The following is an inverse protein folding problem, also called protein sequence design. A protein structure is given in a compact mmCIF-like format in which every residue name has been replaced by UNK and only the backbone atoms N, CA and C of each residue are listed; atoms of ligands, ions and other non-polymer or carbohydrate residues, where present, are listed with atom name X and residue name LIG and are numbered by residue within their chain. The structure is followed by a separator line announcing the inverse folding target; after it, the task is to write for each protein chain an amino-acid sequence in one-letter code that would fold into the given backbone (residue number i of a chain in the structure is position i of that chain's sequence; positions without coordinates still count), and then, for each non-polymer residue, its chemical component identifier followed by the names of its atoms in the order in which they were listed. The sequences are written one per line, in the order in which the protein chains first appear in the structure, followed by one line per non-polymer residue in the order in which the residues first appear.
data_IF_703531332068
#
_entry.id   IF_703531332068
#
_cell.length_a   1.000
_cell.length_b   1.000
_cell.length_c   1.000
_cell.angle_alpha   90.00
_cell.angle_beta   90.00
_cell.angle_gamma   90.00
#
_symmetry.space_group_name_H-M   'P 1'
#
loop_
_entity.id
_entity.type
_entity.pdbx_description
1 polymer ?
#
# COMPACT_ATOMS: atom_id res chain seq x y z
N UNK A 1 -1.31 -35.53 -41.25
CA UNK A 1 -1.90 -35.69 -40.69
C UNK A 1 -1.40 -34.47 -39.01
N UNK A 2 -2.04 -33.17 -38.68
CA UNK A 2 -1.73 -32.24 -38.24
C UNK A 2 -2.30 -32.48 -36.63
N UNK A 3 -1.00 -32.47 -35.26
CA UNK A 3 -1.02 -33.24 -34.61
C UNK A 3 -2.16 -31.36 -34.14
N UNK A 4 -3.63 -31.63 -33.33
CA UNK A 4 -3.74 -30.90 -33.06
C UNK A 4 -3.25 -30.70 -31.86
N UNK A 5 -2.33 -29.85 -31.38
CA UNK A 5 -2.35 -29.37 -29.98
C UNK A 5 -3.43 -28.93 -29.18
N UNK A 6 -4.03 -30.25 -28.44
CA UNK A 6 -5.17 -29.87 -27.46
C UNK A 6 -4.35 -28.66 -26.34
N UNK A 7 -4.84 -27.12 -26.71
CA UNK A 7 -4.81 -25.97 -26.06
C UNK A 7 -5.64 -26.29 -24.68
N UNK A 8 -4.72 -27.06 -23.73
CA UNK A 8 -5.80 -27.66 -22.46
C UNK A 8 -6.07 -26.34 -22.01
N UNK A 9 -7.32 -25.53 -22.04
CA UNK A 9 -7.44 -24.31 -21.37
C UNK A 9 -7.59 -24.26 -19.75
N UNK A 10 -7.17 -23.27 -18.85
CA UNK A 10 -6.74 -22.79 -17.82
C UNK A 10 -8.37 -23.28 -17.39
N UNK A 11 -8.36 -24.43 -15.92
CA UNK A 11 -9.32 -24.62 -15.75
C UNK A 11 -10.24 -24.02 -14.21
N UNK A 12 -10.86 -23.92 -13.94
CA UNK A 12 -11.51 -22.86 -12.97
C UNK A 12 -11.28 -22.71 -11.66
N UNK A 13 -10.72 -24.02 -11.37
CA UNK A 13 -9.69 -24.28 -10.07
C UNK A 13 -8.73 -23.81 -10.13
N UNK A 14 -7.78 -23.58 -11.31
CA UNK A 14 -6.29 -23.01 -11.37
C UNK A 14 -7.01 -21.30 -11.43
N UNK A 15 -7.53 -21.14 -11.72
CA UNK A 15 -8.55 -19.66 -11.77
C UNK A 15 -8.15 -18.93 -10.00
N UNK A 16 -9.17 -19.82 -9.77
CA UNK A 16 -9.09 -19.52 -8.42
C UNK A 16 -8.72 -19.31 -7.60
N UNK A 17 -6.85 -20.57 -7.36
CA UNK A 17 -5.96 -20.75 -6.77
C UNK A 17 -5.41 -19.27 -7.52
N UNK A 18 -5.15 -19.02 -8.89
CA UNK A 18 -4.49 -17.67 -9.24
C UNK A 18 -5.11 -16.44 -8.31
N UNK A 19 -6.06 -16.20 -7.88
CA UNK A 19 -7.07 -15.09 -7.71
C UNK A 19 -6.95 -15.48 -6.05
N UNK A 20 -6.52 -16.20 -5.41
CA UNK A 20 -6.29 -16.19 -4.30
C UNK A 20 -4.81 -15.97 -3.68
N UNK A 21 -3.98 -16.09 -4.60
CA UNK A 21 -2.14 -16.05 -4.48
C UNK A 21 -2.42 -14.40 -4.52
N UNK A 22 -3.12 -13.62 -5.77
CA UNK A 22 -3.16 -11.97 -5.66
C UNK A 22 -3.94 -11.63 -4.63
N UNK A 23 -5.13 -11.77 -3.88
CA UNK A 23 -5.76 -11.64 -2.83
C UNK A 23 -4.38 -11.56 -1.63
N UNK A 24 -4.00 -12.60 -2.08
CA UNK A 24 -2.82 -12.82 -0.71
C UNK A 24 -1.95 -11.51 -0.69
N UNK A 25 -1.35 -10.82 -1.63
CA UNK A 25 -0.64 -9.82 -1.50
C UNK A 25 -1.27 -8.68 -0.28
N UNK A 26 -2.42 -8.50 -1.05
CA UNK A 26 -3.04 -7.37 0.29
C UNK A 26 -2.49 -7.51 1.51
N UNK A 27 -2.83 -8.39 2.33
CA UNK A 27 -2.28 -8.53 3.55
C UNK A 27 -1.06 -8.11 3.97
N UNK A 28 -0.38 -8.43 2.86
CA UNK A 28 1.47 -8.54 3.16
C UNK A 28 1.83 -6.74 2.94
N UNK A 29 1.13 -6.04 1.84
CA UNK A 29 0.97 -4.60 1.53
C UNK A 29 0.69 -3.80 2.63
N UNK A 30 -0.60 -4.26 3.38
CA UNK A 30 -1.57 -3.49 4.46
C UNK A 30 -1.05 -3.08 5.59
N UNK A 31 0.34 -4.29 6.09
CA UNK A 31 0.89 -5.20 7.37
C UNK A 31 2.51 -3.94 6.93
N UNK A 32 2.92 -3.87 5.87
CA UNK A 32 4.33 -2.38 5.03
C UNK A 32 3.40 -1.72 5.46
N UNK A 33 2.24 -1.52 5.43
CA UNK A 33 2.21 0.30 5.48
C UNK A 33 2.04 0.81 6.89
N UNK A 34 1.83 -0.36 7.45
CA UNK A 34 1.55 -0.10 9.14
C UNK A 34 2.67 0.12 9.74
N UNK A 35 3.54 -1.05 9.16
CA UNK A 35 5.21 -0.90 10.43
C UNK A 35 5.96 0.63 9.59
N UNK A 36 5.67 0.65 8.56
CA UNK A 36 6.62 2.42 7.52
C UNK A 36 5.26 3.38 8.24
N UNK A 37 4.16 3.44 8.70
CA UNK A 37 3.57 4.35 9.14
C UNK A 37 3.89 4.64 11.12
N UNK A 38 4.45 3.53 11.56
CA UNK A 38 4.57 3.57 12.62
C UNK A 38 6.05 3.66 13.01
N UNK A 39 6.77 3.62 11.97
CA UNK A 39 8.64 3.99 12.11
C UNK A 39 8.53 5.36 12.05
N UNK A 40 7.74 6.13 10.97
CA UNK A 40 8.24 7.46 10.65
C UNK A 40 6.93 8.43 11.50
N UNK A 41 6.06 8.07 12.39
CA UNK A 41 5.44 8.35 13.65
C UNK A 41 6.41 8.77 14.56
N UNK A 42 6.99 7.48 15.12
CA UNK A 42 8.34 7.55 16.17
C UNK A 42 9.52 8.50 15.78
N UNK A 43 9.95 8.74 14.23
CA UNK A 43 10.75 9.65 13.54
C UNK A 43 10.28 10.88 14.21
N UNK A 44 9.48 11.49 13.88
CA UNK A 44 8.57 12.39 14.31
C UNK A 44 7.94 12.61 15.91
N UNK A 45 8.16 12.11 16.37
CA UNK A 45 7.70 12.26 18.02
C UNK A 45 9.04 12.27 18.23
N UNK A 46 9.75 11.46 18.04
CA UNK A 46 11.58 12.00 18.44
C UNK A 46 12.48 12.99 18.06
N UNK A 47 11.48 13.85 16.93
CA UNK A 47 12.43 14.76 16.49
C UNK A 47 11.73 16.17 17.36
N UNK A 48 10.66 16.11 17.63
CA UNK A 48 9.53 16.42 18.46
C UNK A 48 10.07 17.28 19.47
N UNK A 49 10.35 15.93 20.16
CA UNK A 49 10.91 16.20 21.40
C UNK A 49 12.04 16.68 22.02
N UNK A 50 12.84 17.01 20.90
CA UNK A 50 14.60 17.35 20.87
C UNK A 50 14.57 18.72 20.06
N UNK A 51 13.13 18.95 19.25
CA UNK A 51 13.58 20.47 19.18
C UNK A 51 12.71 21.47 19.46
N UNK A 52 13.38 22.60 19.29
CA UNK A 52 12.74 23.93 19.33
C UNK A 52 12.70 24.83 18.54
N UNK A 53 11.80 25.87 18.92
CA UNK A 53 11.48 26.85 17.41
C UNK A 53 12.63 27.63 17.08
N UNK A 54 13.31 27.60 18.27
CA UNK A 54 14.42 28.79 18.01
C UNK A 54 15.38 28.21 17.41
N UNK A 55 15.84 26.60 17.56
CA UNK A 55 16.92 25.99 16.86
C UNK A 55 16.57 26.56 15.15
N UNK A 56 15.60 26.48 14.37
CA UNK A 56 14.80 26.43 13.20
C UNK A 56 15.54 27.41 12.43
N UNK A 57 15.82 28.31 13.29
CA UNK A 57 16.45 29.77 12.87
C UNK A 57 17.75 29.75 12.25
N UNK A 58 18.38 28.42 12.89
CA UNK A 58 19.79 28.51 12.24
C UNK A 58 19.83 27.29 10.98
N UNK A 59 20.27 27.92 9.95
CA UNK A 59 20.08 26.88 8.77
C UNK A 59 20.54 26.05 9.03
N UNK A 60 21.56 25.39 9.74
CA UNK A 60 22.20 24.11 9.81
C UNK A 60 21.42 23.00 9.97
N UNK A 61 20.52 23.32 10.69
CA UNK A 61 18.94 22.48 11.64
C UNK A 61 17.83 22.82 10.95
N UNK A 62 17.71 23.67 10.19
CA UNK A 62 16.14 24.27 9.70
C UNK A 62 16.29 23.42 8.16
N UNK A 63 17.36 23.36 7.61
CA UNK A 63 17.74 22.72 6.19
C UNK A 63 17.37 21.26 6.22
N UNK A 64 18.24 20.25 7.35
CA UNK A 64 17.58 19.34 7.16
C UNK A 64 16.34 18.93 8.01
N UNK A 65 15.37 19.63 9.11
CA UNK A 65 14.25 19.50 9.33
C UNK A 65 13.56 19.61 8.29
N UNK A 66 13.43 20.87 7.36
CA UNK A 66 12.40 20.83 6.15
C UNK A 66 12.21 19.39 5.06
N UNK A 67 13.64 19.42 4.94
CA UNK A 67 13.91 18.24 4.01
C UNK A 67 13.65 16.96 4.47
N UNK A 68 13.49 16.74 6.26
CA UNK A 68 12.89 15.36 6.70
C UNK A 68 11.05 15.48 6.76
N UNK A 69 10.82 16.55 7.16
CA UNK A 69 9.38 16.90 7.07
C UNK A 69 8.86 16.79 5.64
N UNK A 70 9.08 17.35 4.42
CA UNK A 70 9.00 16.86 3.23
C UNK A 70 9.17 15.22 2.40
N UNK A 71 9.94 14.74 3.45
CA UNK A 71 10.08 13.63 2.86
C UNK A 71 9.22 12.66 3.69
N UNK A 72 8.54 13.06 5.22
CA UNK A 72 7.69 12.15 6.08
C UNK A 72 6.45 12.98 5.14
N UNK A 73 6.20 14.07 5.02
CA UNK A 73 4.86 14.07 4.00
C UNK A 73 4.25 13.63 2.55
N UNK A 74 5.85 13.56 2.26
CA UNK A 74 5.81 12.39 0.67
C UNK A 74 5.73 11.13 1.39
N UNK A 75 5.91 10.73 2.33
CA UNK A 75 5.66 9.27 2.81
C UNK A 75 3.88 9.03 3.03
N UNK A 76 3.49 9.79 3.92
CA UNK A 76 2.39 9.64 4.39
C UNK A 76 1.33 9.72 3.18
N UNK A 77 1.51 10.43 2.26
CA UNK A 77 0.52 10.65 1.42
C UNK A 77 0.85 9.59 0.48
N UNK A 78 1.56 8.82 0.63
CA UNK A 78 1.92 7.42 -1.01
C UNK A 78 1.56 6.27 0.39
N UNK A 79 1.44 6.10 1.74
CA UNK A 79 0.66 5.17 2.60
C UNK A 79 -0.79 5.49 2.49
N UNK A 80 -1.11 6.60 2.18
CA UNK A 80 -3.09 6.94 2.35
C UNK A 80 -3.05 6.29 0.95
N UNK A 81 -2.33 6.92 -0.42
CA UNK A 81 -3.06 6.23 -1.72
C UNK A 81 -2.61 4.96 -1.63
N UNK A 82 -1.80 4.13 -1.03
CA UNK A 82 -1.56 2.83 -0.83
C UNK A 82 -2.62 2.09 0.04
N UNK A 83 -3.11 3.06 0.98
CA UNK A 83 -4.46 2.23 1.69
C UNK A 83 -5.49 2.31 0.69
N UNK A 84 -5.70 3.57 0.16
CA UNK A 84 -6.90 3.99 -0.44
C UNK A 84 -6.81 4.00 -1.82
N UNK A 85 -6.76 3.20 -2.74
CA UNK A 85 -6.53 3.40 -4.29
C UNK A 85 -7.40 3.90 -4.90
N UNK A 86 -7.79 4.71 -5.66
CA UNK A 86 -8.87 5.48 -5.82
C UNK A 86 -8.92 4.43 -7.58
N UNK A 87 -9.33 3.44 -7.77
CA UNK A 87 -9.73 2.39 -9.08
C UNK A 87 -11.48 3.02 -9.41
N UNK A 88 -11.42 3.47 -10.79
CA UNK A 88 -13.15 3.22 -11.43
C UNK A 88 -13.05 2.46 -11.69
N UNK A 89 -14.20 1.52 -11.93
CA UNK A 89 -14.92 0.50 -12.31
C UNK A 89 -14.58 -0.78 -10.98
N UNK A 90 -16.02 -1.45 -11.33
CA UNK A 90 -16.22 -2.24 -11.03
C UNK A 90 -17.31 -3.53 -12.08
N UNK A 91 -16.54 -4.60 -13.08
CA UNK A 91 -17.84 -4.84 -13.97
C UNK A 91 -19.18 -6.19 -12.42
N UNK A 92 -19.97 -6.35 -13.23
CA UNK A 92 -21.17 -6.83 -12.49
C UNK A 92 -20.82 -8.52 -12.34
N UNK A 93 -20.15 -8.57 -10.76
CA UNK A 93 -19.14 -9.66 -10.75
C UNK A 93 -19.75 -10.56 -9.49
N UNK A 94 -20.20 -11.58 -9.89
CA UNK A 94 -20.42 -12.77 -9.22
C UNK A 94 -20.07 -13.30 -8.00
N UNK A 95 -18.55 -12.89 -7.99
CA UNK A 95 -17.21 -13.49 -6.96
C UNK A 95 -16.79 -11.97 -6.33
N UNK A 96 -17.20 -11.14 -6.53
CA UNK A 96 -16.69 -9.51 -6.17
C UNK A 96 -18.04 -8.85 -4.77
N UNK A 97 -17.28 -8.92 -4.10
CA UNK A 97 -17.64 -8.76 -2.49
C UNK A 97 -18.88 -7.80 -2.49
N UNK A 98 -18.49 -6.60 -3.48
CA UNK A 98 -19.17 -5.64 -3.18
C UNK A 98 -19.98 -5.44 -4.33
N UNK A 99 -20.33 -6.01 -5.68
CA UNK A 99 -21.42 -6.19 -6.10
C UNK A 99 -22.42 -7.08 -5.45
N UNK A 100 -22.12 -7.94 -4.97
CA UNK A 100 -22.73 -8.66 -4.35
C UNK A 100 -23.54 -8.73 -3.42
N UNK A 101 -23.11 -7.72 -2.62
CA UNK A 101 -23.83 -6.79 -1.13
C UNK A 101 -24.60 -6.22 -2.29
N UNK A 102 -24.96 -5.91 -3.36
CA UNK A 102 -25.94 -4.79 -3.97
C UNK A 102 -27.66 -5.70 -4.59
N UNK A 103 -27.40 -7.32 -4.21
CA UNK A 103 -28.17 -8.39 -4.79
C UNK A 103 -29.05 -8.18 -3.45
N UNK A 104 -30.43 -8.81 -3.51
CA UNK A 104 -30.36 -9.31 -2.60
C UNK A 104 -29.72 -10.83 -2.50
N UNK A 105 -30.33 -11.70 -1.46
CA UNK A 105 -29.71 -13.36 -0.99
C UNK A 105 -30.24 -14.37 -2.03
N UNK A 106 -31.71 -14.05 -2.18
CA UNK A 106 -32.71 -14.66 -3.34
C UNK A 106 -32.26 -14.53 -4.45
N UNK A 107 -31.63 -12.90 -5.12
CA UNK A 107 -31.26 -12.96 -6.34
C UNK A 107 -30.04 -13.52 -6.85
N UNK A 108 -28.70 -13.27 -5.41
CA UNK A 108 -27.71 -14.21 -5.97
C UNK A 108 -27.89 -15.35 -5.72
N UNK A 109 -28.52 -16.27 -4.80
CA UNK A 109 -28.54 -17.80 -4.81
C UNK A 109 -29.32 -18.09 -6.12
N UNK A 110 -30.54 -17.51 -7.10
CA UNK A 110 -31.26 -17.86 -8.31
C UNK A 110 -29.74 -17.31 -9.05
N UNK A 111 -29.20 -15.93 -9.48
CA UNK A 111 -28.20 -15.73 -10.62
C UNK A 111 -26.69 -16.65 -10.33
N UNK A 112 -26.16 -17.21 -8.97
CA UNK A 112 -25.14 -17.39 -9.26
C UNK A 112 -25.49 -18.73 -9.84
N UNK A 113 -26.90 -19.74 -9.19
CA UNK A 113 -26.77 -21.05 -9.77
C UNK A 113 -27.18 -21.24 -10.61
N UNK A 114 -27.71 -20.24 -11.51
CA UNK A 114 -28.13 -20.60 -13.02
C UNK A 114 -26.34 -20.22 -14.24
N UNK A 115 -25.40 -20.16 -13.25
CA UNK A 115 -24.38 -19.63 -13.65
C UNK A 115 -23.24 -20.91 -14.51
N UNK A 116 -23.11 -20.77 -15.62
CA UNK A 116 -22.06 -21.95 -16.19
C UNK A 116 -20.78 -21.91 -15.94
N UNK A 117 -20.23 -23.09 -15.47
CA UNK A 117 -18.62 -23.32 -15.48
C UNK A 117 -18.10 -22.72 -16.16
N UNK A 118 -18.02 -21.62 -17.31
CA UNK A 118 -17.47 -20.76 -18.29
C UNK A 118 -17.70 -19.36 -17.86
N UNK A 119 -18.98 -18.86 -17.75
CA UNK A 119 -18.73 -18.05 -17.04
C UNK A 119 -18.52 -17.36 -15.65
N UNK A 120 -18.36 -18.36 -14.88
CA UNK A 120 -17.75 -17.94 -13.79
C UNK A 120 -16.54 -18.15 -13.82
N UNK A 121 -15.90 -18.95 -14.31
CA UNK A 121 -14.48 -18.99 -14.97
C UNK A 121 -13.79 -17.79 -15.84
N UNK A 122 -14.75 -17.12 -16.36
CA UNK A 122 -14.50 -15.71 -17.26
C UNK A 122 -14.83 -14.82 -15.72
N UNK A 123 -15.60 -14.74 -15.04
CA UNK A 123 -15.40 -13.91 -14.16
C UNK A 123 -14.38 -13.59 -12.70
N UNK A 124 -13.94 -15.13 -12.41
CA UNK A 124 -12.91 -15.41 -12.07
C UNK A 124 -11.44 -14.79 -12.55
N UNK A 125 -11.33 -14.89 -13.75
CA UNK A 125 -10.19 -14.59 -14.20
C UNK A 125 -10.34 -12.89 -14.75
N UNK A 126 -11.39 -12.39 -14.91
CA UNK A 126 -11.61 -10.97 -14.45
C UNK A 126 -11.17 -10.58 -13.13
N UNK A 127 -11.85 -10.83 -12.48
CA UNK A 127 -11.26 -10.57 -10.82
C UNK A 127 -9.67 -10.66 -10.57
N UNK A 128 -8.74 -11.85 -11.22
CA UNK A 128 -7.47 -12.15 -11.28
C UNK A 128 -6.74 -10.52 -12.04
N UNK A 129 -7.09 -10.28 -13.00
CA UNK A 129 -7.07 -8.92 -14.13
C UNK A 129 -7.23 -7.78 -13.34
N UNK A 130 -8.32 -7.17 -12.66
CA UNK A 130 -8.67 -6.27 -11.58
C UNK A 130 -7.71 -5.85 -10.55
N UNK A 131 -7.76 -7.25 -10.07
CA UNK A 131 -7.15 -7.39 -8.35
C UNK A 131 -5.51 -7.27 -8.55
N UNK A 132 -5.08 -7.62 -10.09
CA UNK A 132 -3.69 -7.65 -10.30
C UNK A 132 -3.21 -5.92 -10.38
N UNK A 133 -4.19 -5.20 -11.36
CA UNK A 133 -3.94 -3.45 -11.13
C UNK A 133 -3.88 -3.09 -9.97
N UNK A 134 -4.66 -3.65 -9.14
CA UNK A 134 -5.04 -2.58 -7.60
C UNK A 134 -3.69 -3.39 -6.98
N UNK A 135 -3.57 -4.03 -6.75
CA UNK A 135 -1.71 -4.83 -6.12
C UNK A 135 -0.77 -3.82 -6.82
N UNK A 136 -0.15 -4.16 -8.10
CA UNK A 136 0.57 -3.35 -8.59
C UNK A 136 0.51 -1.89 -8.43
N UNK A 137 -0.57 -0.53 -8.40
CA UNK A 137 -0.67 0.07 -7.88
C UNK A 137 -0.35 0.64 -6.25
N UNK A 138 -0.67 -0.58 -5.61
CA UNK A 138 -0.45 -0.39 -4.17
C UNK A 138 0.93 -0.61 -3.70
N UNK A 139 1.62 -1.72 -4.71
CA UNK A 139 2.87 -2.06 -4.42
C UNK A 139 3.92 -0.93 -4.97
N UNK A 140 3.20 0.03 -6.17
CA UNK A 140 4.03 0.96 -6.41
C UNK A 140 4.19 2.56 -5.56
N UNK A 141 2.97 2.60 -5.07
CA UNK A 141 2.94 3.83 -3.40
C UNK A 141 3.97 3.22 -2.44
N UNK A 142 3.67 1.98 -1.87
CA UNK A 142 4.46 1.46 -0.86
C UNK A 142 5.95 1.41 -1.12
N UNK A 143 6.51 1.21 -2.42
CA UNK A 143 7.96 1.65 -2.83
C UNK A 143 7.85 2.57 -2.39
N UNK A 144 7.39 3.24 -3.37
CA UNK A 144 7.62 5.19 -3.17
C UNK A 144 7.77 5.66 -1.63
N UNK A 145 6.76 5.41 -0.86
CA UNK A 145 6.79 5.45 0.41
C UNK A 145 8.36 4.88 1.23
N UNK A 146 8.58 3.79 0.99
CA UNK A 146 9.71 2.71 1.64
C UNK A 146 10.93 3.67 1.08
N UNK A 147 11.50 4.29 -0.20
CA UNK A 147 12.25 4.81 -0.62
C UNK A 147 12.35 6.37 0.00
N UNK A 148 11.23 7.19 0.41
CA UNK A 148 11.19 8.23 0.92
C UNK A 148 11.55 8.03 2.73
N UNK A 149 10.92 6.83 3.27
CA UNK A 149 11.54 6.59 4.47
C UNK A 149 12.90 6.46 5.14
N UNK A 150 13.77 5.47 3.78
CA UNK A 150 15.43 5.25 3.47
C UNK A 150 15.77 6.55 3.41
N UNK A 151 15.68 7.26 2.52
CA UNK A 151 16.00 8.76 2.57
C UNK A 151 15.75 9.84 3.63
N UNK A 152 14.59 9.82 4.61
CA UNK A 152 14.48 10.88 5.52
C UNK A 152 15.42 10.20 6.75
N UNK A 153 16.07 8.87 6.84
CA UNK A 153 17.21 8.72 8.08
C UNK A 153 18.38 9.64 7.72
N UNK A 154 19.05 9.97 6.92
CA UNK A 154 19.97 10.80 6.39
C UNK A 154 19.37 12.59 7.26
N UNK A 155 18.47 13.34 7.09
CA UNK A 155 18.31 14.53 7.24
C UNK A 155 17.50 14.90 8.59
N UNK A 156 17.02 13.48 9.42
CA UNK A 156 16.50 13.45 10.11
C UNK A 156 18.15 12.74 11.37
N UNK A 157 18.61 12.26 11.09
CA UNK A 157 20.28 12.38 11.84
C UNK A 157 21.07 13.55 11.92
N UNK A 158 20.82 14.45 10.78
CA UNK A 158 21.52 15.84 10.82
C UNK A 158 21.28 16.64 11.84
N UNK A 159 19.50 16.77 11.66
CA UNK A 159 18.45 17.56 12.79
C UNK A 159 19.01 17.27 13.94
N UNK A 160 19.17 16.16 14.52
CA UNK A 160 19.10 15.80 15.72
C UNK A 160 20.45 15.61 16.63
N UNK A 161 21.96 15.76 15.23
CA UNK A 161 23.09 16.29 15.31
C UNK A 161 23.25 17.27 15.47
N UNK A 162 22.41 18.67 15.02
CA UNK A 162 22.23 19.88 14.65
C UNK A 162 21.94 20.47 16.22
N UNK A 163 20.47 20.13 16.33
CA UNK A 163 19.96 20.28 17.98
C UNK A 163 20.65 19.41 19.22
N UNK A 164 21.32 18.51 18.89
CA UNK A 164 22.16 18.53 20.47
C UNK A 164 23.73 19.22 20.26
N UNK A 165 23.92 19.48 19.17
CA UNK A 165 24.91 20.94 18.65
C UNK A 165 24.68 22.34 19.66
N UNK A 166 23.69 22.84 19.58
CA UNK A 166 23.11 23.57 19.90
C UNK A 166 22.82 23.52 20.96
N UNK A 167 22.40 22.55 21.57
CA UNK A 167 21.93 22.48 23.75
C UNK A 167 23.02 21.54 24.05
N UNK A 168 24.30 21.17 23.42
CA UNK A 168 25.45 20.89 24.43
C UNK A 168 25.09 19.41 25.23
N UNK A 169 23.96 18.88 24.80
CA UNK A 169 23.30 17.55 24.96
C UNK A 169 22.67 17.05 24.41
N UNK A 170 22.71 15.58 24.98
CA UNK A 170 22.33 14.04 24.09
C UNK A 170 21.41 14.43 23.48
N UNK A 171 20.68 14.12 22.78
CA UNK A 171 19.67 13.57 22.74
C UNK A 171 18.69 12.58 23.62
N UNK A 172 17.98 13.13 24.13
CA UNK A 172 17.61 12.69 25.71
C UNK A 172 18.39 12.71 27.06
N UNK A 173 19.49 13.32 27.31
CA UNK A 173 19.66 13.31 28.24
C UNK A 173 19.71 15.12 29.37
N UNK A 174 18.85 14.83 30.36
CA UNK A 174 18.69 15.06 31.16
C UNK A 174 18.97 16.99 31.33
#
# INVERSE_FOLDING_TARGET
MAAVTDKQEIGLEVAERQLDRIMGFFPRIDSKVSALFAIVSGQVAFAAVNLTIDDLKTWWVGAPAFVFLASVAWTIINLYLCAFPHLKGGHASFVYFKEIAKLTEADYLQKYGALDEAALKRDVMGQIWRNSEIVALKYDYLKQATLAVMFSILPWFLLLLGTSYVHWKLPLSP
#
